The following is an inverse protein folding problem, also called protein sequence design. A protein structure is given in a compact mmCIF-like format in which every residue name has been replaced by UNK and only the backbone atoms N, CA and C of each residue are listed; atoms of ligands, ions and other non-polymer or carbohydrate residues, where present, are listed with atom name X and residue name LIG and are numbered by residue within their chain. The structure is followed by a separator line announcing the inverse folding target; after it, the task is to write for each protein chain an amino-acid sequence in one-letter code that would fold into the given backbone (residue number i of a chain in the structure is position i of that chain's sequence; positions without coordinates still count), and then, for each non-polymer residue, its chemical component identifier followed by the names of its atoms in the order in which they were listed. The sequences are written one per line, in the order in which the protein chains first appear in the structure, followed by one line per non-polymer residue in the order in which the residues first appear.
data_IF_895390821916
#
_entry.id   IF_895390821916
#
_cell.length_a   1.000
_cell.length_b   1.000
_cell.length_c   1.000
_cell.angle_alpha   90.00
_cell.angle_beta   90.00
_cell.angle_gamma   90.00
#
_symmetry.space_group_name_H-M   'P 1'
#
loop_
_entity.id
_entity.type
_entity.pdbx_description
1 polymer ?
#
# COMPACT_ATOMS: atom_id res chain seq x y z
N UNK A 1 4.17 -21.04 -20.05
CA UNK A 1 4.24 -21.22 -18.30
C UNK A 1 3.09 -20.36 -18.26
N UNK A 2 2.13 -20.53 -17.38
CA UNK A 2 1.27 -19.74 -17.10
C UNK A 2 1.20 -19.27 -15.42
N UNK A 3 1.43 -17.83 -14.98
CA UNK A 3 1.78 -17.50 -14.18
C UNK A 3 0.73 -16.56 -13.48
N UNK A 4 0.32 -16.87 -12.02
CA UNK A 4 -0.71 -16.01 -11.66
C UNK A 4 0.49 -14.70 -10.46
N UNK A 5 0.42 -13.55 -10.90
CA UNK A 5 1.30 -12.58 -10.28
C UNK A 5 0.25 -11.82 -8.95
N UNK A 6 0.74 -11.66 -7.82
CA UNK A 6 0.21 -10.91 -6.86
C UNK A 6 1.05 -10.69 -5.79
N UNK A 7 0.54 -9.53 -4.98
CA UNK A 7 1.33 -8.80 -4.06
C UNK A 7 0.31 -8.15 -2.82
N UNK A 8 1.33 -7.65 -2.31
CA UNK A 8 0.82 -6.64 -1.30
C UNK A 8 -0.68 -6.75 -0.45
N UNK A 9 -0.73 -8.43 0.06
CA UNK A 9 -2.24 -9.23 -0.01
C UNK A 9 -2.41 -8.32 1.87
N UNK A 10 -1.25 -8.50 2.52
CA UNK A 10 -1.63 -7.51 3.61
C UNK A 10 -2.29 -8.51 4.92
N UNK A 11 -2.11 -9.80 4.83
CA UNK A 11 -2.61 -10.68 5.91
C UNK A 11 -2.96 -9.95 7.24
N UNK A 12 -4.21 -9.87 7.53
CA UNK A 12 -3.51 -9.76 9.44
C UNK A 12 -4.48 -8.12 9.04
N UNK A 13 -4.10 -6.92 8.05
CA UNK A 13 -4.68 -5.94 7.93
C UNK A 13 -5.61 -5.28 8.84
N UNK A 14 -6.08 -4.86 9.84
CA UNK A 14 -7.38 -4.31 10.71
C UNK A 14 -7.85 -3.05 10.17
N UNK A 15 -7.75 -2.70 8.95
CA UNK A 15 -8.41 -1.62 8.57
C UNK A 15 -9.30 -1.00 8.91
N UNK A 16 -8.65 0.62 9.86
CA UNK A 16 -10.03 0.84 10.71
C UNK A 16 -10.42 0.64 11.89
N UNK A 17 -9.46 -0.44 12.58
CA UNK A 17 -9.49 -1.50 13.24
C UNK A 17 -10.89 -2.29 13.61
N UNK A 18 -11.64 -2.21 12.55
CA UNK A 18 -12.63 -3.40 11.97
C UNK A 18 -12.20 -4.58 11.52
N UNK A 19 -12.59 -5.35 12.55
CA UNK A 19 -12.74 -7.06 12.56
C UNK A 19 -13.05 -7.26 10.76
N UNK A 20 -14.55 -6.76 10.62
CA UNK A 20 -15.05 -6.83 9.02
C UNK A 20 -13.99 -6.72 8.03
N UNK A 21 -13.00 -6.20 8.05
CA UNK A 21 -12.24 -5.25 7.23
C UNK A 21 -11.03 -6.51 7.05
N UNK A 22 -10.68 -7.05 8.17
CA UNK A 22 -9.52 -8.33 8.20
C UNK A 22 -9.96 -9.18 7.34
N UNK A 23 -11.28 -9.49 7.72
CA UNK A 23 -11.79 -10.85 7.53
C UNK A 23 -11.93 -10.55 5.61
N UNK A 24 -12.25 -9.48 5.22
CA UNK A 24 -12.51 -9.22 4.06
C UNK A 24 -11.06 -9.36 3.06
N UNK A 25 -9.78 -8.81 4.04
CA UNK A 25 -8.66 -9.36 3.32
C UNK A 25 -8.32 -10.97 3.08
N UNK A 26 -8.86 -11.59 4.18
CA UNK A 26 -8.80 -12.89 3.96
C UNK A 26 -9.32 -13.55 3.33
N UNK A 27 -10.58 -13.12 2.89
CA UNK A 27 -12.06 -13.39 1.66
C UNK A 27 -11.06 -13.47 0.62
N UNK A 28 -10.36 -12.09 -0.60
CA UNK A 28 -9.61 -11.49 -1.02
C UNK A 28 -8.74 -12.64 -1.49
N UNK A 29 -7.65 -12.69 0.06
CA UNK A 29 -6.44 -13.92 -0.61
C UNK A 29 -6.98 -15.17 -1.02
N UNK A 30 -8.36 -15.66 -0.38
CA UNK A 30 -9.04 -17.03 -0.97
C UNK A 30 -9.47 -16.94 -2.28
N UNK A 31 -9.92 -15.75 -2.69
CA UNK A 31 -10.26 -15.50 -3.85
C UNK A 31 -8.64 -15.49 -4.88
N UNK A 32 -8.07 -15.17 -4.27
CA UNK A 32 -6.62 -15.10 -5.44
C UNK A 32 -6.26 -16.88 -5.64
N UNK A 33 -6.33 -18.15 -4.54
CA UNK A 33 -6.18 -19.26 -4.40
C UNK A 33 -6.90 -19.36 -5.48
N UNK A 34 -8.22 -19.20 -5.02
CA UNK A 34 -9.34 -19.80 -6.38
C UNK A 34 -9.30 -19.49 -7.65
N UNK A 35 -8.81 -18.40 -7.81
CA UNK A 35 -7.98 -18.33 -9.42
C UNK A 35 -6.93 -18.89 -9.44
N UNK A 36 -5.92 -19.18 -9.35
CA UNK A 36 -4.90 -19.88 -9.48
C UNK A 36 -5.35 -21.22 -10.02
N UNK A 37 -6.18 -21.92 -8.64
CA UNK A 37 -6.81 -23.12 -9.13
C UNK A 37 -7.60 -23.20 -10.44
N UNK A 38 -8.33 -22.24 -10.35
CA UNK A 38 -9.40 -22.31 -11.57
C UNK A 38 -8.66 -22.09 -13.52
N UNK A 39 -7.77 -20.74 -13.15
CA UNK A 39 -7.09 -20.88 -14.01
C UNK A 39 -5.93 -22.21 -14.50
N UNK A 40 -5.89 -23.10 -13.79
CA UNK A 40 -4.59 -23.95 -13.68
C UNK A 40 -3.41 -23.38 -13.71
N UNK A 41 -2.75 -21.97 -13.45
CA UNK A 41 -1.70 -21.70 -13.22
C UNK A 41 -0.42 -22.68 -12.85
N UNK A 42 0.94 -22.78 -13.60
CA UNK A 42 1.87 -23.39 -13.35
C UNK A 42 2.49 -22.74 -11.88
N UNK A 43 2.50 -21.78 -11.32
CA UNK A 43 2.81 -21.05 -10.33
C UNK A 43 2.18 -19.95 -10.11
N UNK A 44 2.24 -19.53 -8.67
CA UNK A 44 1.89 -18.44 -7.85
C UNK A 44 3.30 -17.58 -7.52
N UNK A 45 3.57 -16.48 -8.10
CA UNK A 45 4.27 -15.21 -8.17
C UNK A 45 3.80 -14.35 -7.27
N UNK A 46 4.12 -14.52 -5.44
CA UNK A 46 4.15 -13.11 -4.72
C UNK A 46 5.54 -12.03 -4.84
N UNK A 47 4.85 -10.87 -4.98
CA UNK A 47 6.37 -9.84 -5.16
C UNK A 47 6.33 -9.00 -3.73
N UNK A 48 5.94 -9.72 -2.54
CA UNK A 48 6.52 -9.21 -1.47
C UNK A 48 5.09 -8.76 -0.74
N UNK A 49 5.51 -8.32 0.93
CA UNK A 49 3.84 -7.80 1.78
C UNK A 49 3.00 -8.75 1.78
N UNK A 50 3.14 -10.05 1.98
CA UNK A 50 2.18 -11.05 2.09
C UNK A 50 1.23 -10.73 3.69
N UNK A 51 1.89 -10.64 4.49
CA UNK A 51 0.93 -9.52 6.10
C UNK A 51 1.85 -8.48 6.40
N UNK A 52 0.28 -7.70 6.80
CA UNK A 52 0.71 -6.45 7.15
C UNK A 52 1.83 -6.24 8.02
N UNK A 53 2.08 -7.08 9.18
CA UNK A 53 3.44 -6.64 9.78
C UNK A 53 4.11 -7.65 9.61
N UNK A 54 5.39 -7.84 10.20
CA UNK A 54 6.48 -8.45 10.18
C UNK A 54 6.15 -9.71 11.40
N UNK A 55 5.53 -9.69 12.46
CA UNK A 55 4.91 -10.34 13.46
C UNK A 55 3.32 -10.35 13.21
N UNK A 56 2.39 -11.40 12.35
CA UNK A 56 1.20 -11.51 12.24
C UNK A 56 0.67 -12.22 13.50
N UNK A 57 -0.61 -11.91 13.63
CA UNK A 57 -1.27 -12.79 14.34
C UNK A 57 -1.91 -14.18 14.47
N UNK A 58 -1.95 -14.96 15.00
CA UNK A 58 -1.93 -16.43 14.85
C UNK A 58 -3.11 -16.51 14.08
N UNK A 59 -4.25 -15.98 13.37
CA UNK A 59 -5.23 -15.90 12.76
C UNK A 59 -4.69 -15.79 11.26
N UNK A 60 -3.52 -14.44 11.08
CA UNK A 60 -3.32 -14.83 9.43
C UNK A 60 -2.51 -15.35 8.88
N UNK A 61 -1.23 -16.00 10.12
CA UNK A 61 -0.38 -17.06 10.35
C UNK A 61 -1.55 -18.65 9.12
N UNK A 62 -2.30 -18.73 9.88
CA UNK A 62 -3.55 -20.24 10.15
C UNK A 62 -3.91 -19.70 8.23
N UNK A 63 -4.66 -18.25 8.46
CA UNK A 63 -5.03 -18.37 6.69
C UNK A 63 -4.04 -18.49 6.08
N UNK A 64 -2.53 -17.77 6.00
CA UNK A 64 -1.69 -18.29 4.88
C UNK A 64 -1.62 -19.82 5.01
N UNK A 65 -1.02 -20.05 6.07
CA UNK A 65 -1.15 -21.64 5.97
C UNK A 65 -1.76 -22.30 5.69
N UNK A 66 -3.43 -22.08 5.42
CA UNK A 66 -4.48 -23.38 4.91
C UNK A 66 -4.71 -22.82 3.48
N UNK A 67 -4.42 -21.36 3.07
CA UNK A 67 -4.89 -20.76 2.16
C UNK A 67 -3.36 -21.55 0.70
N UNK A 68 -2.69 -21.58 1.56
CA UNK A 68 -1.23 -22.50 0.59
C UNK A 68 -0.95 -23.42 0.17
N UNK A 69 -1.68 -24.13 1.65
CA UNK A 69 -1.70 -25.89 1.24
C UNK A 69 -3.31 -26.20 0.36
N UNK A 70 -4.22 -25.24 0.16
CA UNK A 70 -4.29 -25.85 -1.13
C UNK A 70 -3.85 -25.51 -2.45
N UNK A 71 -2.90 -25.05 -2.50
CA UNK A 71 -2.12 -24.98 -3.65
C UNK A 71 -1.23 -25.79 -3.93
N UNK A 72 -0.85 -26.11 -2.45
CA UNK A 72 0.07 -27.32 -2.24
C UNK A 72 -0.17 -28.82 -2.95
N UNK A 73 -1.83 -28.84 -2.63
CA UNK A 73 -2.63 -29.98 -2.70
C UNK A 73 -2.74 -30.07 -4.56
N UNK A 74 -2.88 -28.68 -4.76
CA UNK A 74 -3.03 -28.92 -6.37
C UNK A 74 -1.79 -28.83 -7.29
N UNK A 75 -0.16 -29.01 -6.56
CA UNK A 75 1.04 -28.79 -6.91
C UNK A 75 1.17 -27.75 -7.56
N UNK A 76 0.70 -26.31 -7.45
CA UNK A 76 0.43 -25.03 -7.62
C UNK A 76 1.70 -24.32 -6.32
N UNK A 77 3.51 -24.79 -7.06
CA UNK A 77 3.85 -23.82 -6.02
C UNK A 77 3.78 -22.21 -6.15
N UNK A 78 3.86 -22.34 -4.87
CA UNK A 78 3.96 -20.63 -4.61
C UNK A 78 5.62 -19.68 -3.99
N UNK A 79 5.57 -18.49 -4.82
CA UNK A 79 7.34 -18.33 -5.10
C UNK A 79 6.90 -17.19 -4.67
N UNK A 80 7.51 -16.87 -3.56
CA UNK A 80 7.31 -15.42 -2.82
C UNK A 80 8.27 -14.95 -1.96
N UNK A 81 8.47 -13.23 -1.98
CA UNK A 81 9.49 -12.75 -1.12
C UNK A 81 9.20 -11.75 -0.39
N UNK A 82 9.79 -11.71 0.98
CA UNK A 82 9.45 -10.78 1.62
C UNK A 82 9.49 -9.65 0.99
N UNK A 83 8.59 -8.72 1.40
CA UNK A 83 8.48 -7.38 1.80
C UNK A 83 8.48 -6.23 2.81
N UNK A 84 8.55 -4.92 2.68
CA UNK A 84 8.95 -4.73 3.69
C UNK A 84 8.32 -4.78 4.91
N UNK A 85 7.13 -4.82 5.15
CA UNK A 85 6.02 -5.37 6.21
C UNK A 85 6.78 -6.66 6.56
N UNK A 86 6.75 -7.11 5.92
CA UNK A 86 7.17 -8.85 6.07
C UNK A 86 8.38 -8.46 7.05
N UNK A 87 9.35 -7.56 7.08
CA UNK A 87 11.14 -8.00 7.55
C UNK A 87 11.12 -6.90 8.74
N UNK A 88 11.76 -7.48 9.75
CA UNK A 88 11.86 -6.30 10.53
C UNK A 88 12.63 -5.58 10.72
N UNK A 89 11.76 -4.18 11.15
CA UNK A 89 12.89 -3.09 10.90
C UNK A 89 13.74 -2.34 12.04
N UNK A 90 13.64 -3.43 12.78
CA UNK A 90 15.25 -3.12 13.80
C UNK A 90 16.27 -4.25 13.86
N UNK A 91 17.63 -3.70 13.61
CA UNK A 91 18.63 -4.95 13.66
C UNK A 91 19.25 -5.63 15.03
N UNK A 92 18.76 -6.82 14.45
CA UNK A 92 19.42 -7.56 16.11
C UNK A 92 20.21 -8.21 15.19
N UNK A 93 21.17 -8.35 16.38
CA UNK A 93 22.74 -8.89 16.32
C UNK A 93 22.04 -10.34 15.46
N UNK A 94 22.11 -10.62 14.30
CA UNK A 94 21.60 -11.82 13.42
C UNK A 94 20.71 -11.75 12.38
N UNK A 95 20.81 -12.93 11.83
CA UNK A 95 19.58 -13.32 10.80
C UNK A 95 18.22 -13.38 11.30
N UNK A 96 17.37 -12.28 11.23
CA UNK A 96 16.10 -12.09 11.73
C UNK A 96 15.15 -13.16 10.69
N UNK A 97 14.58 -14.24 11.71
CA UNK A 97 13.94 -15.27 10.83
C UNK A 97 12.18 -15.00 10.83
N UNK A 98 11.77 -14.89 9.46
CA UNK A 98 10.70 -14.00 9.54
C UNK A 98 9.48 -15.17 9.31
N UNK A 99 8.27 -14.62 9.16
CA UNK A 99 7.30 -15.86 8.67
C UNK A 99 7.21 -16.53 7.24
N UNK A 100 7.89 -15.89 6.71
CA UNK A 100 8.32 -16.57 4.86
C UNK A 100 9.40 -18.06 5.25
N UNK A 101 10.34 -17.79 6.32
CA UNK A 101 11.22 -18.68 6.55
C UNK A 101 10.63 -19.68 7.40
N UNK A 102 9.36 -19.38 8.15
CA UNK A 102 8.59 -20.56 9.10
C UNK A 102 7.86 -21.64 7.53
N UNK A 103 7.17 -20.22 6.88
CA UNK A 103 6.05 -21.05 5.68
C UNK A 103 7.23 -21.80 4.47
N UNK A 104 8.41 -21.29 4.92
CA UNK A 104 9.69 -22.52 3.51
C UNK A 104 9.62 -23.66 4.35
N UNK A 105 10.25 -23.59 5.51
CA UNK A 105 10.47 -24.87 6.58
C UNK A 105 8.89 -25.67 6.12
N UNK A 106 7.81 -25.40 6.49
CA UNK A 106 6.46 -26.40 5.80
C UNK A 106 6.30 -26.57 4.81
N UNK A 107 7.52 -26.45 3.25
CA UNK A 107 7.09 -26.42 2.09
C UNK A 107 5.97 -25.63 1.46
N UNK A 108 5.20 -24.79 1.89
CA UNK A 108 4.41 -23.78 1.29
C UNK A 108 4.71 -23.04 0.43
N UNK A 109 6.18 -21.90 0.83
CA UNK A 109 7.07 -21.06 -0.28
C UNK A 109 8.15 -21.49 -0.30
N UNK A 110 8.15 -20.82 -1.52
CA UNK A 110 10.12 -20.98 -1.58
C UNK A 110 10.32 -19.33 -2.19
N UNK A 111 11.06 -19.01 -1.69
CA UNK A 111 11.89 -17.97 -1.62
C UNK A 111 12.67 -17.96 -2.75
N UNK A 112 13.16 -17.26 -3.80
CA UNK A 112 13.79 -17.36 -4.72
C UNK A 112 14.74 -15.96 -4.17
N UNK A 113 16.23 -15.97 -4.47
CA UNK A 113 17.17 -15.34 -4.83
C UNK A 113 17.95 -14.64 -5.97
N UNK A 114 18.34 -13.98 -6.41
CA UNK A 114 19.62 -13.28 -7.22
C UNK A 114 20.56 -14.86 -7.94
N UNK A 115 21.27 -14.97 -6.47
CA UNK A 115 21.95 -16.05 -6.80
C UNK A 115 21.40 -17.22 -6.51
N UNK A 116 20.60 -17.64 -6.47
CA UNK A 116 19.73 -19.03 -5.99
C UNK A 116 18.44 -18.76 -6.61
N UNK A 117 17.93 -18.48 -7.69
CA UNK A 117 16.82 -18.53 -8.73
C UNK A 117 16.35 -20.18 -8.54
N UNK A 118 14.89 -19.70 -8.81
CA UNK A 118 13.96 -21.37 -8.44
C UNK A 118 13.36 -21.52 -10.09
N UNK A 119 13.93 -22.58 -10.96
CA UNK A 119 13.03 -23.26 -12.24
C UNK A 119 11.51 -23.64 -11.85
N UNK A 120 10.61 -23.29 -13.07
CA UNK A 120 9.96 -23.74 -13.16
C UNK A 120 9.32 -23.93 -14.42
N UNK A 121 8.89 -25.23 -14.66
CA UNK A 121 8.88 -25.81 -16.55
C UNK A 121 9.39 -24.57 -17.33
N UNK A 122 11.07 -24.41 -17.11
CA UNK A 122 11.55 -24.23 -17.92
C UNK A 122 12.11 -22.29 -17.70
N UNK A 123 11.35 -21.90 -16.90
CA UNK A 123 11.31 -20.41 -16.38
C UNK A 123 12.16 -20.26 -15.48
N UNK A 124 13.28 -19.46 -15.21
CA UNK A 124 13.86 -19.24 -14.16
C UNK A 124 13.37 -17.95 -13.66
N UNK A 125 13.13 -18.24 -12.06
CA UNK A 125 12.46 -17.03 -11.24
C UNK A 125 13.68 -16.61 -10.09
N UNK A 126 13.92 -15.50 -10.49
CA UNK A 126 14.84 -14.61 -9.51
C UNK A 126 14.06 -13.80 -8.66
N UNK A 127 14.61 -13.21 -7.71
CA UNK A 127 13.78 -12.72 -6.63
C UNK A 127 15.37 -11.98 -5.75
N UNK A 128 14.99 -10.98 -5.54
CA UNK A 128 15.43 -10.05 -3.60
C UNK A 128 14.34 -9.80 -2.83
N UNK A 129 14.12 -10.03 -1.62
CA UNK A 129 14.14 -9.54 -0.47
C UNK A 129 13.97 -8.21 -0.50
N UNK A 130 12.77 -7.69 0.14
CA UNK A 130 12.72 -5.74 -0.16
C UNK A 130 14.29 -5.76 1.00
N UNK A 131 14.69 -4.28 0.47
CA UNK A 131 16.05 -3.81 0.86
C UNK A 131 15.85 -2.59 1.08
N UNK A 132 15.98 -2.23 2.49
CA UNK A 132 15.69 -0.83 3.40
C UNK A 132 16.99 0.26 2.73
N UNK A 133 15.80 1.41 2.46
CA UNK A 133 17.09 2.54 2.57
C UNK A 133 17.93 2.66 3.56
N UNK A 134 18.88 2.02 3.91
CA UNK A 134 19.69 2.29 5.05
C UNK A 134 21.00 3.56 5.09
N UNK A 135 21.50 3.52 3.96
CA UNK A 135 22.25 4.74 2.98
C UNK A 135 22.32 4.49 1.72
N UNK A 136 23.65 5.38 1.02
CA UNK A 136 23.35 5.71 -0.60
C UNK A 136 24.32 4.21 -0.66
N UNK A 137 25.03 3.84 -0.07
CA UNK A 137 25.70 2.91 -0.45
C UNK A 137 24.65 0.98 -1.03
N UNK A 138 24.01 1.14 0.18
CA UNK A 138 22.96 0.03 0.31
C UNK A 138 22.11 -0.25 -1.50
N UNK A 139 21.76 1.03 -1.66
CA UNK A 139 20.95 1.55 -2.68
C UNK A 139 21.97 0.65 -3.94
N UNK A 140 23.25 1.52 -3.84
CA UNK A 140 23.84 1.09 -4.72
C UNK A 140 24.04 -0.22 -5.24
N UNK A 141 24.93 -0.63 -3.97
CA UNK A 141 25.39 -2.07 -4.47
C UNK A 141 24.00 -3.07 -4.50
N UNK A 142 22.56 -3.11 -4.44
CA UNK A 142 21.28 -3.71 -5.22
C UNK A 142 21.72 -3.11 -6.39
N UNK A 143 21.29 -2.13 -7.02
CA UNK A 143 21.08 -1.91 -8.45
C UNK A 143 22.43 -2.43 -8.99
N UNK A 144 23.10 -2.01 -8.65
CA UNK A 144 24.81 -3.10 -9.49
C UNK A 144 24.40 -4.32 -9.27
N UNK A 145 23.87 -5.13 -8.24
CA UNK A 145 23.36 -6.50 -8.30
C UNK A 145 22.76 -7.05 -9.31
N UNK A 146 21.70 -5.72 -9.67
CA UNK A 146 20.08 -5.96 -10.67
C UNK A 146 20.45 -6.26 -11.67
N UNK A 147 21.89 -4.70 -12.09
CA UNK A 147 22.19 -4.70 -13.51
C UNK A 147 23.64 -5.67 -13.73
N UNK A 148 24.04 -6.54 -12.83
CA UNK A 148 24.93 -7.32 -12.71
C UNK A 148 24.51 -8.88 -13.28
N UNK A 149 23.17 -8.73 -12.95
CA UNK A 149 22.21 -10.47 -13.11
C UNK A 149 22.73 -10.77 -14.96
N UNK A 150 22.44 -11.87 -15.25
CA UNK A 150 22.52 -12.49 -16.63
C UNK A 150 21.39 -13.38 -16.44
N UNK A 151 20.24 -13.15 -16.69
CA UNK A 151 19.28 -14.29 -17.00
C UNK A 151 19.24 -14.60 -18.40
N UNK A 152 19.59 -16.14 -18.46
CA UNK A 152 19.58 -16.72 -19.49
C UNK A 152 17.78 -17.64 -19.30
N UNK A 153 17.57 -17.58 -20.92
CA UNK A 153 16.29 -17.86 -21.58
C UNK A 153 15.15 -17.10 -20.64
N UNK A 154 14.03 -17.81 -21.01
CA UNK A 154 12.75 -17.23 -20.04
C UNK A 154 12.60 -16.99 -18.59
N UNK A 155 13.02 -15.51 -18.03
CA UNK A 155 12.93 -15.12 -17.02
C UNK A 155 12.26 -14.69 -16.39
N UNK A 156 11.97 -14.81 -14.89
CA UNK A 156 11.34 -13.68 -13.82
C UNK A 156 11.91 -12.96 -13.36
N UNK A 157 11.92 -11.91 -12.93
CA UNK A 157 12.30 -10.73 -11.58
C UNK A 157 11.98 -10.96 -10.56
N UNK A 158 11.72 -11.18 -9.64
CA UNK A 158 10.59 -10.67 -8.37
C UNK A 158 11.13 -9.71 -7.11
N UNK A 159 10.63 -8.30 -7.22
CA UNK A 159 11.16 -7.83 -6.30
C UNK A 159 9.89 -7.01 -5.46
N UNK A 160 10.70 -6.09 -4.95
CA UNK A 160 9.15 -5.07 -3.27
C UNK A 160 10.28 -4.12 -3.04
N UNK A 161 10.51 -2.52 -4.25
CA UNK A 161 11.11 -1.87 -4.00
C UNK A 161 10.23 -0.70 -4.49
N UNK A 162 10.97 0.16 -3.71
CA UNK A 162 10.36 1.63 -4.27
C UNK A 162 11.30 1.99 -5.27
N UNK A 163 10.06 2.24 -6.76
CA UNK A 163 10.78 2.80 -8.03
C UNK A 163 10.82 4.08 -8.04
N UNK A 164 11.80 5.02 -8.28
CA UNK A 164 11.92 6.11 -8.48
C UNK A 164 10.96 6.96 -9.81
N UNK A 165 10.65 6.09 -10.86
CA UNK A 165 9.55 7.23 -11.65
C UNK A 165 8.19 7.12 -11.45
N UNK A 166 7.71 6.50 -10.23
CA UNK A 166 6.70 6.15 -9.47
C UNK A 166 6.19 6.79 -8.14
N UNK A 167 7.70 7.12 -7.71
CA UNK A 167 7.69 8.28 -6.76
C UNK A 167 7.74 10.19 -6.49
N UNK A 168 6.79 10.81 -5.88
CA UNK A 168 6.88 12.04 -6.08
C UNK A 168 8.31 12.29 -5.81
N UNK A 169 8.84 12.15 -4.74
CA UNK A 169 10.18 11.92 -3.82
C UNK A 169 11.33 11.84 -4.54
N UNK A 170 12.37 12.81 -4.78
CA UNK A 170 14.27 12.14 -5.59
C UNK A 170 14.91 11.16 -4.86
N UNK A 171 14.05 11.02 -3.53
CA UNK A 171 14.85 10.53 -2.70
C UNK A 171 14.78 9.03 -1.63
N UNK A 172 13.21 9.03 -1.83
CA UNK A 172 12.66 7.18 -1.62
C UNK A 172 12.52 6.28 -2.05
N UNK A 173 13.18 6.09 -3.18
CA UNK A 173 13.30 5.17 -4.00
C UNK A 173 14.74 3.84 -3.86
N UNK A 174 14.76 2.51 -3.85
CA UNK A 174 15.48 1.67 -4.03
C UNK A 174 16.11 1.72 -5.74
N UNK A 175 15.33 1.80 -6.67
CA UNK A 175 15.42 0.99 -8.06
C UNK A 175 15.14 2.34 -8.98
N UNK A 176 15.61 2.40 -10.44
CA UNK A 176 14.48 2.40 -11.61
C UNK A 176 14.54 1.58 -12.55
N UNK A 177 13.32 1.93 -12.88
CA UNK A 177 13.22 0.62 -14.37
C UNK A 177 14.29 0.16 -15.12
N UNK A 178 15.41 1.29 -15.07
CA UNK A 178 16.50 1.36 -15.91
C UNK A 178 17.19 0.27 -15.35
N UNK A 179 17.61 -0.16 -13.98
CA UNK A 179 18.39 -0.85 -13.73
C UNK A 179 17.47 -2.39 -13.55
N UNK A 180 16.36 -2.57 -14.21
CA UNK A 180 16.05 -3.93 -14.51
C UNK A 180 17.11 -4.24 -15.34
N UNK A 181 17.67 -5.50 -16.33
CA UNK A 181 17.97 -6.03 -16.84
C UNK A 181 17.30 -6.11 -18.37
N UNK A 182 17.58 -6.05 -19.39
CA UNK A 182 16.45 -5.94 -21.04
C UNK A 182 16.18 -7.24 -21.05
N UNK A 183 17.12 -8.72 -20.40
CA UNK A 183 17.10 -9.98 -20.59
C UNK A 183 15.99 -10.80 -19.82
N UNK A 184 15.45 -9.77 -18.58
CA UNK A 184 14.39 -10.36 -18.16
C UNK A 184 12.99 -10.02 -18.88
N UNK A 185 12.09 -11.45 -18.70
CA UNK A 185 11.31 -11.70 -19.43
C UNK A 185 9.79 -11.02 -19.32
N UNK A 186 10.10 -11.00 -17.61
CA UNK A 186 8.84 -10.18 -16.86
C UNK A 186 9.37 -10.03 -15.25
N UNK A 187 9.08 -8.57 -15.39
CA UNK A 187 9.57 -8.20 -13.52
C UNK A 187 7.57 -7.80 -13.21
N UNK A 188 8.16 -8.93 -12.16
CA UNK A 188 7.10 -8.72 -11.29
C UNK A 188 7.37 -8.10 -9.88
N UNK A 189 6.79 -6.78 -9.59
CA UNK A 189 7.11 -5.65 -8.75
C UNK A 189 5.98 -5.79 -7.77
N UNK A 190 6.15 -5.49 -6.78
CA UNK A 190 5.32 -4.94 -5.49
C UNK A 190 5.50 -3.98 -4.89
N UNK A 191 4.97 -3.34 -3.53
CA UNK A 191 5.21 -2.53 -3.01
C UNK A 191 3.80 -0.86 -3.28
N UNK A 192 3.86 -0.95 -4.68
CA UNK A 192 3.03 -0.26 -4.66
C UNK A 192 1.50 -0.55 -5.09
N UNK A 193 0.66 -0.41 -4.31
CA UNK A 193 -1.03 -0.49 -4.49
C UNK A 193 -1.90 -0.52 -5.88
N UNK A 194 -1.46 0.32 -6.31
CA UNK A 194 -2.23 0.15 -7.56
C UNK A 194 -1.25 -0.57 -8.96
N UNK A 195 -2.23 -1.31 -9.48
CA UNK A 195 -1.78 -1.79 -11.29
C UNK A 195 -1.06 -0.95 -12.14
N UNK A 196 -0.32 -1.70 -12.01
CA UNK A 196 1.11 -1.13 -13.48
C UNK A 196 1.15 -1.56 -14.52
N UNK A 197 1.15 -1.37 -15.55
CA UNK A 197 1.94 -2.45 -16.56
C UNK A 197 2.76 -1.71 -17.43
N UNK A 198 3.67 -2.02 -17.99
CA UNK A 198 4.88 -1.12 -19.16
C UNK A 198 5.27 -2.40 -19.49
N UNK A 199 5.10 -2.22 -21.29
CA UNK A 199 5.94 -3.21 -22.07
C UNK A 199 6.93 -2.84 -22.49
N UNK A 200 8.14 -2.93 -22.43
CA UNK A 200 9.20 -2.27 -23.34
C UNK A 200 9.60 -2.62 -24.57
N UNK A 201 10.53 -1.57 -25.83
CA UNK A 201 10.37 -2.12 -26.78
C UNK A 201 10.91 -3.44 -27.45
N UNK A 202 11.35 -4.22 -26.36
CA UNK A 202 12.39 -5.36 -26.64
C UNK A 202 10.91 -6.79 -26.30
N UNK A 203 9.84 -6.00 -26.11
CA UNK A 203 8.73 -6.96 -25.96
C UNK A 203 8.82 -7.67 -23.94
N UNK A 204 9.78 -7.73 -23.55
CA UNK A 204 9.73 -7.72 -22.21
C UNK A 204 8.62 -6.90 -21.46
N UNK A 205 8.16 -7.10 -20.44
CA UNK A 205 7.05 -6.47 -19.41
C UNK A 205 7.39 -6.19 -18.02
N UNK A 206 7.31 -5.12 -17.44
CA UNK A 206 7.38 -4.93 -15.84
C UNK A 206 6.00 -4.48 -15.48
N UNK A 207 5.78 -4.94 -14.59
CA UNK A 207 4.24 -5.16 -13.87
C UNK A 207 4.46 -4.75 -12.32
N UNK A 208 3.34 -3.92 -11.80
CA UNK A 208 3.47 -4.30 -10.43
C UNK A 208 1.45 -4.66 -10.82
N UNK A 209 1.47 -6.07 -9.39
CA UNK A 209 0.31 -6.55 -9.40
C UNK A 209 -0.50 -5.41 -8.61
N UNK A 210 -0.43 -4.48 -7.49
CA UNK A 210 -0.94 -3.97 -6.48
C UNK A 210 -1.43 -4.73 -5.56
N UNK A 211 -1.65 -3.97 -4.87
CA UNK A 211 -2.85 -4.93 -3.25
C UNK A 211 -3.86 -5.63 -4.42
N UNK A 212 -4.19 -6.55 -3.42
CA UNK A 212 -5.77 -7.13 -3.96
C UNK A 212 -7.19 -6.64 -3.41
N UNK A 213 -7.15 -5.98 -2.26
CA UNK A 213 -8.36 -4.94 -1.89
C UNK A 213 -7.51 -3.58 -1.76
N UNK A 214 -8.57 -2.66 -1.54
CA UNK A 214 -8.73 -1.48 -0.99
C UNK A 214 -7.98 -0.85 0.62
N UNK A 215 -6.99 -0.91 0.60
CA UNK A 215 -6.06 -1.17 2.06
C UNK A 215 -5.95 0.20 2.50
N UNK A 216 -6.42 1.28 1.53
CA UNK A 216 -5.64 3.14 1.44
C UNK A 216 -6.94 3.36 0.98
N UNK A 217 -7.70 4.59 1.64
CA UNK A 217 -7.85 5.62 0.53
C UNK A 217 -7.75 6.01 -0.90
N UNK A 218 -5.97 6.39 -0.58
CA UNK A 218 -5.92 6.76 -2.07
C UNK A 218 -5.94 5.93 -2.99
N UNK A 219 -6.21 4.51 -2.83
CA UNK A 219 -6.39 3.87 -3.88
C UNK A 219 -7.60 3.36 -4.84
N UNK A 220 -8.79 4.09 -4.27
CA UNK A 220 -10.01 4.46 -4.93
C UNK A 220 -10.15 4.75 -6.24
N UNK A 221 -9.48 5.51 -6.20
CA UNK A 221 -9.23 6.12 -8.03
C UNK A 221 -8.46 5.21 -8.60
N UNK A 222 -7.44 4.59 -7.82
CA UNK A 222 -6.68 3.98 -8.95
C UNK A 222 -7.46 2.57 -9.40
N UNK A 223 -8.33 1.62 -8.23
CA UNK A 223 -9.44 0.88 -8.52
C UNK A 223 -10.21 1.63 -9.42
N UNK A 224 -11.04 1.87 -9.27
CA UNK A 224 -11.71 2.56 -10.30
C UNK A 224 -10.93 2.95 -11.74
N UNK A 225 -10.22 2.80 -11.90
CA UNK A 225 -9.24 2.59 -13.24
C UNK A 225 -9.25 1.25 -13.89
N UNK A 226 -7.88 0.76 -12.77
CA UNK A 226 -7.48 -0.60 -13.20
C UNK A 226 -7.80 -1.94 -12.68
N UNK A 227 -8.65 -1.34 -11.40
CA UNK A 227 -8.93 -3.00 -10.69
C UNK A 227 -8.50 -2.92 -9.95
N UNK A 228 -8.58 -4.10 -8.74
CA UNK A 228 -7.65 -5.02 -8.45
C UNK A 228 -7.77 -6.60 -8.06
N UNK A 229 -6.98 -7.45 -7.86
CA UNK A 229 -6.96 -9.06 -7.64
C UNK A 229 -5.51 -9.08 -8.32
N UNK A 230 -5.19 -10.16 -9.33
CA UNK A 230 -4.05 -10.52 -9.87
C UNK A 230 -3.63 -10.21 -11.18
N UNK A 231 -2.75 -10.41 -11.76
CA UNK A 231 -2.31 -10.77 -12.56
C UNK A 231 -2.03 -12.05 -13.52
N UNK A 232 -2.75 -12.63 -14.46
CA UNK A 232 -2.24 -13.90 -15.32
C UNK A 232 -1.57 -13.15 -16.22
N UNK A 233 -0.19 -14.06 -16.29
CA UNK A 233 0.37 -13.69 -17.30
C UNK A 233 1.13 -14.98 -17.86
N UNK A 234 0.93 -15.20 -19.49
CA UNK A 234 1.76 -16.04 -20.59
C UNK A 234 2.44 -16.10 -20.90
N UNK A 235 3.50 -16.99 -20.46
CA UNK A 235 4.66 -16.79 -20.78
C UNK A 235 5.24 -17.86 -21.98
N UNK A 236 4.10 -18.36 -22.70
CA UNK A 236 4.22 -19.78 -23.33
C UNK A 236 4.79 -19.23 -24.39
N UNK A 237 4.59 -17.91 -25.08
CA UNK A 237 4.98 -16.94 -26.10
C UNK A 237 6.36 -16.26 -25.98
N UNK A 238 6.70 -15.60 -26.95
CA UNK A 238 8.24 -14.87 -26.41
C UNK A 238 8.10 -14.02 -26.25
N UNK A 239 7.11 -13.21 -26.19
CA UNK A 239 6.34 -11.75 -25.87
C UNK A 239 5.14 -12.31 -24.56
N UNK A 240 5.36 -11.80 -23.28
CA UNK A 240 4.68 -12.38 -22.75
C UNK A 240 3.09 -10.96 -22.71
N UNK A 241 1.90 -12.26 -22.34
CA UNK A 241 0.44 -11.25 -22.30
C UNK A 241 0.44 -11.60 -20.80
N UNK A 242 -0.68 -10.22 -20.78
CA UNK A 242 -0.50 -9.64 -19.39
C UNK A 242 -2.09 -9.49 -19.14
N UNK A 243 -2.82 -10.58 -18.33
CA UNK A 243 -4.19 -9.97 -18.18
C UNK A 243 -4.91 -9.90 -16.83
N UNK A 244 -5.57 -8.65 -16.60
CA UNK A 244 -6.29 -8.49 -15.09
C UNK A 244 -7.58 -9.50 -14.72
N UNK A 245 -7.01 -10.10 -13.71
CA UNK A 245 -7.88 -11.02 -12.94
C UNK A 245 -9.01 -9.95 -11.62
N UNK A 246 -9.56 -9.79 -12.07
CA UNK A 246 -10.40 -8.71 -10.68
C UNK A 246 -10.99 -10.00 -9.45
N UNK A 247 -11.11 -8.94 -8.00
CA UNK A 247 -11.68 -10.15 -7.07
C UNK A 247 -12.94 -9.32 -6.51
N UNK A 248 -13.80 -10.04 -5.90
CA UNK A 248 -15.04 -8.95 -5.32
C UNK A 248 -14.64 -8.51 -4.04
N UNK A 249 -14.53 -7.23 -3.99
CA UNK A 249 -14.67 -6.49 -2.45
C UNK A 249 -15.41 -5.97 -2.11
N UNK A 250 -15.35 -5.39 -0.47
CA UNK A 250 -16.12 -4.85 -0.18
C UNK A 250 -16.19 -3.09 -1.03
N UNK A 251 -17.39 -2.41 -0.96
CA UNK A 251 -17.60 -1.25 -1.88
C UNK A 251 -17.07 -0.51 -1.04
N UNK A 252 -15.92 0.42 -1.81
CA UNK A 252 -15.14 1.29 -0.95
C UNK A 252 -15.04 2.87 -1.44
N UNK A 253 -15.78 4.03 -1.22
CA UNK A 253 -15.94 4.98 -1.97
C UNK A 253 -15.63 6.63 -1.67
N UNK A 254 -15.16 7.73 -2.35
CA UNK A 254 -14.94 8.93 -1.70
C UNK A 254 -16.14 9.87 -2.57
N UNK A 255 -17.04 10.41 -1.66
CA UNK A 255 -18.25 10.91 -1.87
C UNK A 255 -18.20 12.04 -1.58
N UNK A 256 -18.61 13.61 -2.07
CA UNK A 256 -18.58 14.73 -1.44
C UNK A 256 -20.34 14.47 -0.65
N UNK A 257 -20.48 15.28 0.42
CA UNK A 257 -21.54 15.61 1.47
C UNK A 257 -21.84 16.72 1.89
N UNK A 258 -23.19 17.36 1.54
CA UNK A 258 -22.84 19.20 2.27
C UNK A 258 -23.67 18.33 3.36
N UNK A 259 -23.92 19.36 4.69
CA UNK A 259 -23.78 19.35 5.83
C UNK A 259 -25.51 19.29 6.30
N UNK A 260 -25.94 20.43 5.18
CA UNK A 260 -27.30 20.21 5.55
C UNK A 260 -28.12 19.12 4.92
N UNK A 261 -27.86 18.46 3.67
CA UNK A 261 -28.19 17.62 3.44
C UNK A 261 -27.71 16.21 3.62
N UNK A 262 -26.81 16.31 4.62
CA UNK A 262 -26.18 14.82 5.14
C UNK A 262 -26.39 13.81 4.77
N UNK A 263 -27.50 13.51 5.45
CA UNK A 263 -27.62 11.60 5.88
C UNK A 263 -28.64 11.27 4.19
N UNK A 264 -29.23 12.77 3.44
CA UNK A 264 -29.86 12.05 2.36
C UNK A 264 -28.66 12.31 1.03
N UNK A 265 -27.61 12.51 1.51
CA UNK A 265 -26.52 12.74 0.41
C UNK A 265 -26.26 11.26 0.34
N UNK A 266 -25.81 10.82 1.66
CA UNK A 266 -25.37 9.47 2.15
C UNK A 266 -25.68 8.37 1.21
N UNK A 267 -27.55 8.52 1.99
CA UNK A 267 -27.94 7.41 1.47
C UNK A 267 -27.82 7.10 -0.12
N UNK A 268 -27.82 8.17 -1.03
CA UNK A 268 -27.83 8.39 -2.48
C UNK A 268 -26.78 8.16 -2.95
N UNK A 269 -25.63 8.22 -2.44
CA UNK A 269 -24.38 8.40 -3.34
C UNK A 269 -24.09 7.31 -3.19
N UNK A 270 -23.68 6.60 -1.84
CA UNK A 270 -23.46 5.33 -1.04
C UNK A 270 -23.33 4.02 -2.33
N UNK A 271 -22.02 3.28 -2.77
CA UNK A 271 -22.34 2.31 -3.43
C UNK A 271 -22.91 1.22 -2.76
N UNK A 272 -23.52 0.29 -3.46
CA UNK A 272 -24.84 -0.25 -3.12
C UNK A 272 -23.55 -1.94 -2.26
N UNK A 273 -24.39 -2.52 -1.44
CA UNK A 273 -23.52 -3.04 -0.76
C UNK A 273 -23.53 -4.46 -2.05
N UNK A 274 -21.89 -5.36 -1.66
CA UNK A 274 -21.77 -6.36 -2.74
C UNK A 274 -21.52 -7.74 -1.53
N UNK A 275 -22.40 -8.73 -1.99
CA UNK A 275 -22.85 -9.94 -1.18
C UNK A 275 -22.88 -9.52 0.18
N UNK A 276 -23.90 -8.85 0.46
CA UNK A 276 -24.51 -8.18 2.14
C UNK A 276 -23.32 -7.15 2.43
N UNK A 277 -22.11 -7.24 2.29
CA UNK A 277 -21.37 -6.06 2.59
C UNK A 277 -21.69 -5.00 2.25
N UNK A 278 -21.85 -4.35 3.81
CA UNK A 278 -21.91 -2.58 3.26
C UNK A 278 -20.52 -1.97 2.82
N UNK A 279 -20.93 -0.59 2.40
CA UNK A 279 -19.82 -0.20 1.79
C UNK A 279 -18.77 0.69 3.37
N UNK A 280 -17.72 0.87 2.84
CA UNK A 280 -17.06 2.06 3.93
C UNK A 280 -16.74 2.90 2.63
N UNK A 281 -17.18 4.38 3.49
CA UNK A 281 -17.74 5.93 3.08
C UNK A 281 -16.43 6.95 3.47
N UNK A 282 -15.65 7.45 2.68
CA UNK A 282 -14.90 8.67 2.56
C UNK A 282 -15.00 9.83 2.07
N UNK A 283 -15.65 10.51 3.09
CA UNK A 283 -16.70 11.77 3.43
C UNK A 283 -15.65 12.90 2.73
N UNK A 284 -15.68 13.98 1.90
CA UNK A 284 -15.72 15.17 1.27
C UNK A 284 -16.61 16.06 1.81
N UNK A 285 -16.76 16.58 2.85
CA UNK A 285 -18.14 17.88 3.70
C UNK A 285 -17.83 19.03 2.72
N UNK A 286 -18.88 19.69 2.39
CA UNK A 286 -19.40 20.73 1.71
C UNK A 286 -20.11 21.51 2.77
N UNK A 287 -20.64 23.10 2.64
CA UNK A 287 -21.69 23.50 3.07
C UNK A 287 -21.21 24.20 4.37
N UNK A 288 -22.42 24.24 5.16
CA UNK A 288 -22.00 25.66 6.21
C UNK A 288 -21.44 24.36 7.54
N UNK A 289 -20.44 25.16 8.09
CA UNK A 289 -19.84 24.25 9.47
C UNK A 289 -20.65 23.52 10.31
N UNK A 290 -19.82 22.25 10.65
CA UNK A 290 -20.81 21.36 11.63
C UNK A 290 -20.16 21.11 12.62
N UNK A 291 -20.49 21.27 13.97
CA UNK A 291 -19.82 20.64 14.97
C UNK A 291 -19.55 19.22 15.52
N UNK A 292 -18.12 19.03 15.92
CA UNK A 292 -17.89 17.60 16.02
C UNK A 292 -18.69 16.47 16.33
N UNK A 293 -19.45 17.19 17.85
CA UNK A 293 -20.06 16.33 18.35
C UNK A 293 -21.65 16.10 17.25
N UNK A 294 -22.58 16.89 16.82
CA UNK A 294 -23.67 16.93 16.18
C UNK A 294 -23.12 15.73 14.50
N UNK A 295 -21.90 16.24 13.71
CA UNK A 295 -21.07 15.56 12.71
C UNK A 295 -21.30 13.81 13.24
N UNK A 296 -20.58 13.33 14.53
CA UNK A 296 -20.64 11.93 14.75
C UNK A 296 -21.84 11.37 15.56
N UNK A 297 -22.75 12.23 15.85
CA UNK A 297 -23.99 11.76 15.93
C UNK A 297 -24.65 10.93 14.62
N UNK A 298 -24.37 11.84 13.17
CA UNK A 298 -24.83 11.89 12.10
C UNK A 298 -24.35 10.50 11.79
N UNK A 299 -23.42 10.86 11.85
CA UNK A 299 -21.98 9.31 11.47
C UNK A 299 -22.86 7.81 12.34
N UNK A 300 -22.53 8.10 13.16
CA UNK A 300 -23.09 6.63 13.93
C UNK A 300 -24.90 6.01 13.86
N UNK A 301 -25.67 7.54 12.97
CA UNK A 301 -26.92 6.90 13.17
C UNK A 301 -26.69 5.78 11.83
N UNK A 302 -25.72 5.97 10.57
CA UNK A 302 -25.74 5.50 9.35
C UNK A 302 -24.92 4.24 9.34
N UNK A 303 -23.79 4.40 10.34
CA UNK A 303 -23.01 2.84 10.52
C UNK A 303 -23.99 1.70 10.93
N UNK A 304 -23.36 0.74 10.48
CA UNK A 304 -24.22 -0.42 10.17
C UNK A 304 -25.93 -0.67 10.01
N UNK A 305 -25.99 0.80 9.09
CA UNK A 305 -27.57 0.68 7.84
C UNK A 305 -26.86 0.61 6.83
N UNK A 306 -26.36 1.72 6.40
CA UNK A 306 -26.22 2.74 5.14
C UNK A 306 -24.78 2.32 4.90
N UNK A 307 -23.82 2.22 5.69
CA UNK A 307 -21.98 2.22 5.91
C UNK A 307 -21.93 1.07 6.74
N UNK A 308 -20.32 0.41 6.48
CA UNK A 308 -19.70 -0.44 7.41
C UNK A 308 -19.13 0.78 8.07
N UNK A 309 -18.37 1.55 7.61
CA UNK A 309 -17.40 2.49 8.40
C UNK A 309 -18.35 3.91 7.01
N UNK A 310 -17.95 5.51 8.07
CA UNK A 310 -18.02 6.44 7.69
C UNK A 310 -16.30 7.15 8.18
N UNK A 311 -15.76 7.41 7.02
CA UNK A 311 -14.79 8.72 7.88
C UNK A 311 -14.84 9.98 7.21
N UNK A 312 -14.18 10.90 8.04
CA UNK A 312 -13.83 12.06 6.90
C UNK A 312 -12.99 12.48 6.50
N UNK A 313 -12.66 12.27 5.09
CA UNK A 313 -11.16 12.53 4.16
C UNK A 313 -11.17 13.62 4.17
N UNK A 314 -11.91 14.60 3.94
CA UNK A 314 -11.44 16.18 3.84
C UNK A 314 -12.78 16.82 4.09
N UNK A 315 -12.53 17.79 4.90
CA UNK A 315 -13.71 19.23 5.33
C UNK A 315 -13.29 20.48 4.74
N UNK A 316 -14.28 20.70 3.80
CA UNK A 316 -13.98 22.22 2.99
C UNK A 316 -15.11 22.84 3.61
N UNK A 317 -16.16 22.64 5.29
CA UNK A 317 -16.93 23.53 5.64
C UNK A 317 -16.48 24.88 5.62
N UNK A 318 -15.07 24.64 5.78
CA UNK A 318 -14.59 25.93 6.94
C UNK A 318 -14.13 26.90 5.60
N UNK A 319 -14.41 26.78 4.33
CA UNK A 319 -13.83 27.68 3.10
C UNK A 319 -14.57 28.68 2.50
N UNK A 320 -16.03 28.69 3.21
CA UNK A 320 -16.82 29.51 3.09
C UNK A 320 -17.44 30.62 4.17
N UNK A 321 -16.45 30.41 4.89
CA UNK A 321 -17.16 31.44 6.40
C UNK A 321 -16.19 32.58 5.82
N UNK A 322 -17.65 34.42 5.56
CA UNK A 322 -17.01 35.39 4.66
C UNK A 322 -15.89 35.89 5.35
N UNK A 323 -15.32 35.62 6.23
CA UNK A 323 -13.64 36.24 6.13
C UNK A 323 -12.65 36.06 5.44
N UNK A 324 -12.90 35.84 4.35
CA UNK A 324 -11.97 35.99 3.27
C UNK A 324 -12.00 36.60 2.12
N UNK A 325 -12.88 37.42 2.06
CA UNK A 325 -13.88 37.82 0.92
C UNK A 325 -11.79 39.03 0.62
N UNK A 326 -11.52 39.73 1.46
CA UNK A 326 -9.72 40.33 1.21
C UNK A 326 -8.69 39.73 1.70
N UNK A 327 -8.43 38.52 1.34
CA UNK A 327 -7.38 37.89 0.87
C UNK A 327 -6.44 38.95 -0.49
N UNK A 328 -6.46 40.21 -0.24
CA UNK A 328 -5.21 40.90 -1.36
C UNK A 328 -3.91 39.76 -1.11
N UNK A 329 -3.71 39.52 -2.05
CA UNK A 329 -2.03 38.72 -2.31
C UNK A 329 -1.11 38.87 -0.51
N UNK A 330 -1.67 38.12 0.11
CA UNK A 330 -0.42 38.72 1.17
C UNK A 330 1.05 38.13 0.84
N UNK A 331 1.63 38.78 0.70
CA UNK A 331 3.21 38.77 0.56
C UNK A 331 3.71 38.69 1.97
N UNK A 332 3.74 37.28 2.37
CA UNK A 332 3.90 36.96 3.31
C UNK A 332 4.70 35.29 3.08
N UNK A 333 5.64 34.74 3.44
CA UNK A 333 5.71 33.42 3.64
C UNK A 333 5.00 32.44 4.00
N UNK A 334 5.22 30.99 3.48
CA UNK A 334 4.09 30.00 4.39
C UNK A 334 4.25 29.82 5.73
N UNK A 335 5.50 30.14 6.49
CA UNK A 335 6.00 30.22 7.54
C UNK A 335 5.06 31.72 8.53
N UNK A 336 4.87 32.83 7.70
CA UNK A 336 4.27 33.89 8.25
C UNK A 336 2.31 33.99 8.63
N UNK A 337 2.03 32.61 7.42
CA UNK A 337 0.86 32.33 7.43
C UNK A 337 0.36 31.19 8.54
N UNK A 338 1.35 30.31 8.78
CA UNK A 338 1.29 29.47 9.53
C UNK A 338 1.56 30.37 11.48
N UNK A 339 2.33 30.95 11.57
CA UNK A 339 2.24 31.52 12.85
C UNK A 339 0.99 32.93 12.98
N UNK A 340 0.75 33.19 12.15
CA UNK A 340 -0.89 34.44 11.51
C UNK A 340 -1.83 33.12 12.63
N UNK A 341 -1.52 31.96 11.87
CA UNK A 341 -2.72 30.91 12.05
C UNK A 341 -2.75 30.55 13.93
N UNK A 342 -1.50 30.03 13.76
CA UNK A 342 -1.81 29.76 15.63
C UNK A 342 -1.70 30.74 16.66
N UNK A 343 -0.83 32.11 16.61
CA UNK A 343 -1.30 33.17 17.33
C UNK A 343 -3.08 33.61 17.18
N UNK A 344 -3.58 34.01 16.11
CA UNK A 344 -4.87 34.51 16.32
C UNK A 344 -6.19 33.50 16.17
N UNK A 345 -5.70 32.06 15.59
CA UNK A 345 -7.14 31.32 15.66
C UNK A 345 -6.68 30.23 17.02
N UNK A 346 -5.62 29.48 16.76
CA UNK A 346 -5.79 28.34 18.24
C UNK A 346 -4.98 28.96 19.38
N UNK A 347 -4.75 30.65 19.48
CA UNK A 347 -4.81 31.60 20.53
C UNK A 347 -3.09 30.85 21.01
N UNK A 348 -2.18 30.59 20.53
CA UNK A 348 -0.68 30.83 21.19
C UNK A 348 -0.17 31.58 21.06
N UNK A 349 0.81 31.72 22.24
CA UNK A 349 1.05 32.91 22.43
C UNK A 349 2.24 33.42 20.74
N UNK A 350 3.00 34.43 20.59
CA UNK A 350 4.09 34.57 19.53
C UNK A 350 5.27 34.12 19.86
N UNK A 351 5.33 33.77 21.08
CA UNK A 351 6.61 32.43 21.08
C UNK A 351 6.60 31.95 21.42
N UNK A 352 5.60 30.90 21.57
CA UNK A 352 4.95 29.42 21.27
C UNK A 352 4.84 29.09 20.01
N UNK A 353 4.03 29.84 19.24
CA UNK A 353 3.44 29.72 17.82
C UNK A 353 5.19 29.83 17.32
N UNK A 354 6.28 30.28 17.35
CA UNK A 354 7.77 30.11 16.71
C UNK A 354 8.00 28.84 17.30
N UNK A 355 8.20 28.25 18.45
CA UNK A 355 8.65 27.07 19.01
C UNK A 355 7.46 26.24 18.34
N UNK A 356 6.20 26.20 18.09
CA UNK A 356 5.63 25.23 16.78
C UNK A 356 6.39 24.91 15.57
N UNK A 357 6.24 26.12 15.42
CA UNK A 357 6.94 26.61 13.76
C UNK A 357 8.26 25.57 13.53
N UNK A 358 8.92 26.05 14.66
CA UNK A 358 10.68 25.48 14.55
C UNK A 358 10.84 24.03 14.65
N UNK A 359 9.83 22.93 15.43
CA UNK A 359 9.55 21.96 15.60
C UNK A 359 8.94 21.57 14.21
N UNK A 360 8.27 22.27 13.84
CA UNK A 360 7.54 21.57 12.84
C UNK A 360 8.58 21.27 11.44
N UNK A 361 9.63 22.77 11.28
CA UNK A 361 10.58 22.78 10.37
C UNK A 361 11.69 21.89 10.37
N UNK A 362 12.58 21.26 12.00
CA UNK A 362 13.15 20.82 12.32
C UNK A 362 12.88 19.27 11.71
N UNK A 363 14.34 18.77 11.09
CA UNK A 363 14.08 17.61 10.82
C UNK A 363 15.74 16.37 12.14
N UNK A 364 15.99 17.11 12.80
CA UNK A 364 17.01 17.28 13.65
C UNK A 364 16.29 16.60 15.01
N UNK A 365 17.01 15.61 15.52
CA UNK A 365 16.25 14.71 16.72
C UNK A 365 15.99 15.70 18.19
N UNK A 366 17.83 16.12 18.40
CA UNK A 366 18.02 16.67 19.03
C UNK A 366 17.87 18.16 19.43
N UNK A 367 17.91 19.16 18.35
CA UNK A 367 16.89 19.79 18.03
C UNK A 367 15.57 19.89 18.20
N UNK A 368 14.74 19.05 17.95
CA UNK A 368 13.42 19.21 18.21
C UNK A 368 13.45 18.58 19.93
N UNK A 369 14.26 17.72 20.38
CA UNK A 369 14.02 17.61 21.97
C UNK A 369 14.34 18.89 22.65
N UNK A 370 15.55 20.04 22.62
CA UNK A 370 15.53 21.38 22.77
C UNK A 370 14.54 21.69 22.91
N UNK A 371 13.41 21.90 21.49
CA UNK A 371 12.30 23.17 20.93
C UNK A 371 11.28 22.21 22.24
N UNK A 372 11.00 21.21 22.39
CA UNK A 372 10.05 20.88 23.28
C UNK A 372 9.99 20.96 24.49
N UNK A 373 11.18 20.63 25.21
CA UNK A 373 12.37 21.16 26.45
C UNK A 373 11.99 22.89 26.55
N UNK A 374 11.68 23.84 25.97
CA UNK A 374 11.50 25.29 25.67
C UNK A 374 10.46 24.73 25.85
N UNK A 375 9.62 24.33 25.01
CA UNK A 375 7.40 24.82 24.72
C UNK A 375 7.22 24.13 26.42
N UNK A 376 7.71 23.13 26.87
CA UNK A 376 7.32 22.54 28.48
C UNK A 376 7.83 23.81 29.38
N UNK A 377 8.33 25.03 29.04
CA UNK A 377 9.09 25.47 30.40
C UNK A 377 9.95 24.22 31.27
N UNK A 378 10.46 23.37 31.00
CA UNK A 378 11.65 22.64 31.66
C UNK A 378 12.85 23.03 31.38
N UNK A 379 13.23 24.19 31.17
CA UNK A 379 15.01 25.13 30.82
C UNK A 379 15.00 25.06 32.52
N UNK A 380 15.89 24.55 33.17
CA UNK A 380 16.31 25.24 34.35
C UNK A 380 17.43 26.45 34.02
#
# INVERSE_FOLDING_TARGET
MLLLHVSDTHLGKRQYNLESRENDLYEVFSQLVDLAIEERVDVVVHSGDLFDVNNPSNEAEMIAIRELSRLKDKGIPFIGIPGDHDTPKRRGLGRSVTVHDMLQTLGLIKVPELSEPIEVKGVTIYGKRHVPLLSEDSRTDFQEALRSLKPKGKSVLVLHQGVKELLPFDYAYQMSFSDIPTEITYAALGHFHDRFVMRRENGSVVAIAGSPDIIDEREIEGYKRNGKGAWLVDLSKDEPSVTGLNVKLRPQDVIEVNTSSFEQDIIQKAPKPVEGKLPVLHLILKGEPITKDALMKKIASLEGKVAEKIRIYKDNTYILSEGFKDVSVVKGSLNDLILEYLIKREGYSPEDAKLILSLIASDDEEEMKSILTKFAGLEK
#
